data_IF_417560664837
#
_entry.id   IF_417560664837
#
_cell.length_a   1.000
_cell.length_b   1.000
_cell.length_c   1.000
_cell.angle_alpha   90.00
_cell.angle_beta   90.00
_cell.angle_gamma   90.00
#
_symmetry.space_group_name_H-M   'P 1'
#
loop_
_entity.id
_entity.type
_entity.pdbx_description
1 polymer ?
#
# COMPACT_ATOMS: atom_id res chain seq x y z
N UNK A 1 -4.29 -9.39 -7.42
CA UNK A 1 -3.34 -8.70 -7.45
C UNK A 1 -3.93 -7.40 -6.98
N UNK A 2 -2.57 -6.95 -6.44
CA UNK A 2 -3.18 -5.05 -5.91
C UNK A 2 -4.34 -4.30 -6.59
N UNK A 3 -3.73 -4.12 -7.90
CA UNK A 3 -4.74 -3.22 -8.84
C UNK A 3 -6.04 -3.50 -9.51
N UNK A 4 -6.24 -5.24 -8.59
CA UNK A 4 -7.44 -6.02 -9.32
C UNK A 4 -8.22 -5.90 -7.82
N UNK A 5 -7.81 -5.65 -6.27
CA UNK A 5 -8.26 -6.21 -5.22
C UNK A 5 -8.13 -4.76 -4.96
N UNK A 6 -7.97 -3.20 -4.73
CA UNK A 6 -7.26 -2.52 -4.15
C UNK A 6 -7.58 -1.31 -5.77
N UNK A 7 -8.23 -1.21 -6.77
CA UNK A 7 -7.77 -0.37 -7.67
C UNK A 7 -7.87 1.01 -7.53
N UNK A 8 -8.76 1.40 -6.69
CA UNK A 8 -8.57 3.14 -6.14
C UNK A 8 -7.46 3.68 -5.27
N UNK A 9 -6.65 2.25 -4.33
CA UNK A 9 -5.82 2.81 -3.60
C UNK A 9 -4.38 2.35 -4.58
N UNK A 10 -4.35 1.44 -5.05
CA UNK A 10 -3.41 1.63 -6.50
C UNK A 10 -2.88 2.04 -7.00
N UNK A 11 -4.35 3.30 -7.68
CA UNK A 11 -3.99 4.37 -8.61
C UNK A 11 -3.41 5.60 -7.81
N UNK A 12 -4.04 5.59 -6.70
CA UNK A 12 -3.42 6.98 -5.86
C UNK A 12 -2.01 6.73 -5.09
N UNK A 13 -1.61 5.64 -4.75
CA UNK A 13 -0.38 4.96 -4.20
C UNK A 13 0.69 5.63 -5.69
N UNK A 14 0.43 4.95 -7.26
CA UNK A 14 1.10 4.87 -8.13
C UNK A 14 1.09 6.23 -8.42
N UNK A 15 -0.04 7.37 -9.14
CA UNK A 15 0.21 8.49 -9.07
C UNK A 15 1.53 9.13 -8.01
N UNK A 16 0.88 9.15 -6.63
CA UNK A 16 2.18 9.76 -5.70
C UNK A 16 3.78 9.43 -5.82
N UNK A 17 4.03 7.98 -6.24
CA UNK A 17 5.19 7.77 -6.39
C UNK A 17 5.41 8.37 -7.66
N UNK A 18 4.62 8.55 -8.92
CA UNK A 18 5.28 8.85 -10.24
C UNK A 18 5.41 10.40 -9.47
N UNK A 19 4.93 11.30 -9.26
CA UNK A 19 4.82 12.66 -8.62
C UNK A 19 6.30 12.57 -7.93
N UNK A 20 6.66 12.15 -6.71
CA UNK A 20 8.41 11.95 -5.98
C UNK A 20 9.25 11.30 -6.82
N UNK A 21 9.15 10.94 -8.01
CA UNK A 21 10.28 10.80 -8.90
C UNK A 21 10.08 9.14 -8.93
N UNK A 22 9.70 8.64 -8.08
CA UNK A 22 9.67 6.60 -8.03
C UNK A 22 9.22 6.27 -8.90
N UNK A 23 9.45 6.50 -10.50
CA UNK A 23 8.61 5.66 -11.58
C UNK A 23 8.99 4.17 -12.00
N UNK A 24 10.26 3.86 -11.57
CA UNK A 24 10.65 2.25 -11.14
C UNK A 24 9.81 1.74 -10.53
N UNK A 25 9.36 2.62 -9.30
CA UNK A 25 8.62 1.29 -8.57
C UNK A 25 6.88 1.17 -8.74
N UNK A 26 6.65 2.93 -9.09
CA UNK A 26 5.34 3.06 -9.64
C UNK A 26 5.31 2.15 -10.97
N UNK A 27 5.96 1.69 -11.58
CA UNK A 27 5.67 0.48 -12.92
C UNK A 27 5.72 -1.04 -12.28
N UNK A 28 6.20 -1.23 -10.70
CA UNK A 28 6.68 -2.71 -10.27
C UNK A 28 5.53 -2.80 -9.66
N UNK A 29 4.31 -1.76 -8.94
CA UNK A 29 2.77 -1.69 -8.52
C UNK A 29 2.29 -2.56 -9.40
N UNK A 30 2.02 -2.49 -10.31
CA UNK A 30 1.26 -3.23 -11.49
C UNK A 30 1.22 -4.88 -11.29
N UNK A 31 2.54 -5.60 -10.84
CA UNK A 31 2.90 -6.99 -10.70
C UNK A 31 3.01 -7.54 -9.21
N UNK A 32 2.47 -6.98 -7.96
CA UNK A 32 2.91 -6.57 -6.79
C UNK A 32 1.96 -7.43 -6.28
N UNK A 33 1.80 -8.61 -5.84
CA UNK A 33 1.12 -9.73 -5.66
C UNK A 33 0.68 -9.11 -3.70
N UNK A 34 -0.53 -9.10 -3.46
CA UNK A 34 -1.21 -9.25 -2.34
C UNK A 34 -0.53 -10.35 -1.61
N UNK A 35 0.63 -10.65 -0.35
CA UNK A 35 0.69 -11.11 0.40
C UNK A 35 -0.15 -12.02 1.79
N UNK A 36 0.06 -10.63 1.91
CA UNK A 36 -1.25 -10.58 3.19
C UNK A 36 -1.68 -8.99 3.32
N UNK A 37 -2.98 -8.68 3.86
CA UNK A 37 -3.42 -7.81 4.29
C UNK A 37 -4.31 -7.58 5.87
N UNK A 38 -3.77 -7.15 6.66
CA UNK A 38 -4.66 -7.23 7.77
C UNK A 38 -4.85 -5.62 8.69
N UNK A 39 -5.92 -5.85 9.42
CA UNK A 39 -5.93 -4.77 10.33
C UNK A 39 -5.08 -4.58 11.61
N UNK A 40 -4.61 -3.71 11.63
CA UNK A 40 -3.75 -3.07 13.13
C UNK A 40 -4.33 -2.40 14.25
N UNK A 41 -5.54 -1.98 13.62
CA UNK A 41 -6.21 -1.07 14.48
C UNK A 41 -7.60 -1.78 15.20
N UNK A 42 -7.83 -1.85 16.48
CA UNK A 42 -9.37 -2.10 16.56
C UNK A 42 -10.14 -1.85 16.36
N UNK A 43 -10.79 -0.59 15.62
CA UNK A 43 -11.91 -0.56 14.53
C UNK A 43 -11.78 -0.19 13.40
N UNK A 44 -10.80 -0.85 12.75
CA UNK A 44 -10.34 -1.33 11.56
C UNK A 44 -9.88 0.32 10.76
N UNK A 45 -9.61 1.31 11.29
CA UNK A 45 -8.48 2.62 10.99
C UNK A 45 -7.36 2.42 10.41
N UNK A 46 -6.81 1.56 10.67
CA UNK A 46 -5.22 0.89 10.16
C UNK A 46 -5.30 -0.03 9.56
N UNK A 47 -4.63 -0.25 8.75
CA UNK A 47 -4.46 -1.76 8.17
C UNK A 47 -2.90 -1.53 7.26
N UNK A 48 -2.38 -3.04 7.35
CA UNK A 48 -0.91 -3.23 6.36
C UNK A 48 -1.41 -4.01 5.17
N UNK A 49 -0.96 -3.60 4.05
CA UNK A 49 -0.85 -4.62 3.09
C UNK A 49 0.57 -4.92 3.03
N UNK A 50 1.05 -6.22 2.70
CA UNK A 50 2.54 -6.94 2.28
C UNK A 50 2.04 -6.95 1.28
N UNK A 51 3.25 -7.10 0.03
CA UNK A 51 3.44 -7.13 -1.34
C UNK A 51 4.63 -8.39 -1.21
N UNK A 52 4.45 -9.43 -2.40
CA UNK A 52 5.02 -10.36 -2.56
C UNK A 52 5.72 -10.42 -3.75
N UNK A 53 7.16 -10.73 -3.48
CA UNK A 53 7.86 -10.19 -4.81
C UNK A 53 8.74 -8.77 -5.52
N UNK A 54 9.07 -8.10 -4.67
CA UNK A 54 9.76 -7.28 -4.61
C UNK A 54 11.13 -7.32 -4.95
N UNK A 55 12.22 -6.38 -6.04
CA UNK A 55 13.49 -6.25 -5.78
C UNK A 55 14.00 -4.86 -5.29
N UNK A 56 13.99 -5.81 -3.95
CA UNK A 56 14.77 -4.43 -2.63
C UNK A 56 15.82 -3.44 -3.31
N UNK A 57 16.64 -3.69 -4.06
CA UNK A 57 17.45 -2.97 -4.68
C UNK A 57 17.02 -1.78 -5.15
N UNK A 58 15.94 -1.27 -5.48
CA UNK A 58 15.54 -0.14 -5.78
C UNK A 58 14.57 0.16 -5.65
N UNK A 59 14.17 0.54 -4.07
CA UNK A 59 13.82 1.48 -3.08
C UNK A 59 14.59 2.21 -2.19
N UNK A 60 14.70 3.50 -1.98
CA UNK A 60 15.48 4.83 -1.09
C UNK A 60 13.93 4.83 -0.70
N UNK A 61 14.05 4.70 0.54
CA UNK A 61 13.29 5.74 1.43
C UNK A 61 11.47 5.32 1.47
N UNK A 62 10.66 5.97 2.89
CA UNK A 62 9.42 5.61 3.04
C UNK A 62 8.31 6.91 2.90
N UNK A 63 7.48 6.65 1.93
CA UNK A 63 6.91 7.68 1.57
C UNK A 63 5.45 7.61 2.19
N UNK A 64 4.99 8.61 2.70
CA UNK A 64 3.76 9.32 3.23
C UNK A 64 3.42 9.72 2.04
N UNK A 65 1.93 9.12 1.51
CA UNK A 65 1.21 9.56 0.43
C UNK A 65 0.17 9.42 1.48
N UNK A 66 -0.97 10.13 0.67
CA UNK A 66 -2.26 10.33 1.23
C UNK A 66 -2.99 11.69 1.21
N UNK A 67 -4.17 11.21 0.41
CA UNK A 67 -5.33 12.50 0.47
C UNK A 67 -5.67 12.73 1.61
N UNK A 68 -6.41 13.97 2.15
CA UNK A 68 -6.31 14.62 3.42
C UNK A 68 -7.29 13.82 4.52
N UNK A 69 -7.76 12.52 3.72
CA UNK A 69 -8.53 11.93 4.54
C UNK A 69 -7.49 10.64 4.97
N UNK A 70 -6.32 9.86 4.94
CA UNK A 70 -5.77 8.89 5.56
C UNK A 70 -4.33 9.14 4.81
N UNK A 71 -3.69 8.48 5.77
CA UNK A 71 -2.17 8.11 5.80
C UNK A 71 -1.60 7.32 4.88
N UNK A 72 -1.05 6.92 4.04
CA UNK A 72 -0.22 5.74 3.77
C UNK A 72 1.04 5.60 3.40
N UNK A 73 1.55 4.58 4.52
CA UNK A 73 3.15 4.46 4.02
C UNK A 73 3.29 3.45 4.29
N UNK A 74 4.69 3.22 2.92
CA UNK A 74 5.47 2.48 2.43
C UNK A 74 6.50 1.77 3.64
N UNK A 75 6.71 1.00 3.60
CA UNK A 75 7.30 0.01 4.72
C UNK A 75 8.63 -1.26 4.11
N UNK A 76 9.34 -1.37 4.29
CA UNK A 76 10.35 -2.49 3.88
C UNK A 76 11.26 -3.17 5.34
N UNK A 77 11.14 -4.33 4.23
CA UNK A 77 11.72 -5.25 4.88
C UNK A 77 12.88 -6.20 4.35
N UNK A 78 14.35 -5.96 5.12
CA UNK A 78 15.34 -5.81 4.84
C UNK A 78 16.22 -7.53 4.76
N UNK A 79 14.94 -8.35 5.28
CA UNK A 79 15.04 -10.24 5.35
C UNK A 79 14.19 -10.91 4.23
N UNK A 80 12.99 -9.73 3.51
CA UNK A 80 12.68 -10.96 3.04
C UNK A 80 11.99 -10.93 1.80
N UNK A 81 12.17 -9.54 0.89
CA UNK A 81 11.61 -8.77 0.24
C UNK A 81 10.01 -8.57 -0.28
N UNK A 82 9.88 -8.38 1.34
CA UNK A 82 8.26 -7.79 1.27
C UNK A 82 8.24 -6.55 1.59
N UNK A 83 7.40 -5.60 0.68
CA UNK A 83 7.33 -4.39 1.43
C UNK A 83 5.47 -4.29 1.63
N UNK A 84 5.53 -3.53 2.95
CA UNK A 84 4.19 -3.51 3.63
C UNK A 84 3.66 -1.79 3.09
N UNK A 85 2.45 -1.59 3.00
CA UNK A 85 2.04 -0.19 2.61
C UNK A 85 0.69 -0.27 3.92
N UNK A 86 1.39 0.24 4.76
CA UNK A 86 0.61 0.36 6.21
C UNK A 86 -0.55 1.84 5.50
N UNK A 87 -1.58 1.88 5.72
CA UNK A 87 -2.85 2.40 5.17
C UNK A 87 -3.41 3.12 7.23
N UNK A 88 -3.23 4.43 7.44
CA UNK A 88 -3.72 4.73 8.60
C UNK A 88 -4.84 6.32 8.81
N UNK A 89 -5.76 5.79 9.26
CA UNK A 89 -6.46 7.06 9.45
C UNK A 89 -7.49 6.63 8.80
N UNK A 90 -8.52 5.38 8.09
CA UNK A 90 -8.67 5.52 7.01
C UNK A 90 -10.29 5.32 7.38
N UNK A 91 -10.78 5.56 8.69
CA UNK A 91 -12.34 5.48 9.41
C UNK A 91 -13.32 6.58 8.44
N UNK A 92 -14.11 5.51 8.20
CA UNK A 92 -15.48 5.93 7.59
C UNK A 92 -15.47 6.49 6.15
N UNK A 93 -13.70 5.99 5.25
CA UNK A 93 -14.36 6.41 4.23
C UNK A 93 -14.52 4.98 3.20
N UNK A 94 -14.29 5.29 2.29
CA UNK A 94 -14.62 3.97 0.96
C UNK A 94 -13.85 3.23 1.55
N UNK A 95 -12.41 4.03 1.22
CA UNK A 95 -11.79 2.64 1.73
C UNK A 95 -11.39 1.78 2.32
N UNK A 96 -11.54 1.97 3.52
CA UNK A 96 -12.21 1.07 4.85
C UNK A 96 -12.94 0.14 4.77
N UNK A 97 -14.16 0.33 3.79
CA UNK A 97 -15.16 -0.62 3.12
C UNK A 97 -13.87 -1.48 2.46
N UNK A 98 -13.56 -1.03 1.81
CA UNK A 98 -12.25 -1.77 0.06
C UNK A 98 -11.36 -3.02 1.32
N UNK A 99 -10.73 -2.53 1.81
CA UNK A 99 -10.11 -3.12 2.65
C UNK A 99 -10.56 -3.88 3.41
N UNK A 100 -11.47 -3.97 4.60
CA UNK A 100 -12.61 -4.98 4.93
C UNK A 100 -13.19 -6.20 4.20
N UNK A 101 -13.54 -6.20 2.75
CA UNK A 101 -13.55 -6.88 1.66
C UNK A 101 -12.55 -7.39 1.52
N UNK A 102 -11.17 -7.06 1.47
CA UNK A 102 -9.94 -7.88 0.67
C UNK A 102 -9.12 -8.16 1.50
N UNK A 103 -9.78 -7.68 2.67
CA UNK A 103 -8.55 -8.36 3.88
C UNK A 103 -8.48 -9.17 4.51
N UNK A 104 -9.67 -10.06 4.31
CA UNK A 104 -10.47 -11.11 5.56
C UNK A 104 -10.25 -12.60 4.71
#
# INVERSE_FOLDING_TARGET
MFKEELADLFNEVKASLIDEGEKNFAKQLDTCEILSCSSFASDDSAFTIEFMGYNSEEIEDTFPTGNAEYTVMLTYSTKNKVIGLEVIGCENTKLQQQLLASCT
#
